data_IF_502236784143
#
_entry.id   IF_502236784143
#
_cell.length_a   1.000
_cell.length_b   1.000
_cell.length_c   1.000
_cell.angle_alpha   90.00
_cell.angle_beta   90.00
_cell.angle_gamma   90.00
#
_symmetry.space_group_name_H-M   'P 1'
#
loop_
_entity.id
_entity.type
_entity.pdbx_description
1 polymer ?
#
# COMPACT_ATOMS: atom_id res chain seq x y z
N UNK A 1 -21.61 16.70 -13.49
CA UNK A 1 -19.60 16.72 -14.16
C UNK A 1 -19.32 15.61 -14.54
N UNK A 2 -19.38 14.91 -16.42
CA UNK A 2 -18.59 13.67 -16.69
C UNK A 2 -17.29 13.82 -16.13
N UNK A 3 -16.72 12.92 -14.94
CA UNK A 3 -15.17 12.52 -14.75
C UNK A 3 -14.50 12.53 -16.28
N UNK A 4 -13.27 13.41 -16.42
CA UNK A 4 -12.22 12.74 -17.31
C UNK A 4 -11.62 11.80 -17.19
N UNK A 5 -11.00 11.68 -18.14
CA UNK A 5 -10.83 9.79 -18.74
C UNK A 5 -9.09 10.31 -17.40
N UNK A 6 -8.83 11.27 -17.12
CA UNK A 6 -7.58 11.10 -16.33
C UNK A 6 -7.85 11.10 -14.66
N UNK A 7 -9.14 11.38 -14.33
CA UNK A 7 -9.42 11.28 -12.99
C UNK A 7 -10.23 9.69 -12.96
N UNK A 8 -10.51 9.31 -13.64
CA UNK A 8 -11.14 7.98 -14.05
C UNK A 8 -10.06 6.80 -13.70
N UNK A 9 -8.68 7.10 -14.33
CA UNK A 9 -7.91 6.21 -14.53
C UNK A 9 -7.22 6.11 -12.89
N UNK A 10 -6.78 7.34 -12.39
CA UNK A 10 -6.61 7.68 -10.72
C UNK A 10 -7.01 7.07 -10.16
N UNK A 11 -8.71 7.12 -9.93
CA UNK A 11 -9.64 6.35 -9.13
C UNK A 11 -9.38 5.20 -9.06
N UNK A 12 -9.43 4.54 -10.69
CA UNK A 12 -9.35 2.82 -10.81
C UNK A 12 -8.12 2.39 -10.32
N UNK A 13 -7.19 2.81 -10.79
CA UNK A 13 -5.68 2.64 -10.16
C UNK A 13 -5.49 2.52 -8.63
N UNK A 14 -6.06 3.71 -7.73
CA UNK A 14 -6.29 4.04 -6.05
C UNK A 14 -6.98 3.06 -5.77
N UNK A 15 -8.36 3.09 -5.91
CA UNK A 15 -9.76 1.85 -5.65
C UNK A 15 -8.85 0.31 -5.84
N UNK A 16 -8.31 0.09 -7.26
CA UNK A 16 -7.84 -1.13 -7.13
C UNK A 16 -6.54 -1.51 -5.79
N UNK A 17 -5.48 -0.71 -6.00
CA UNK A 17 -4.49 -0.61 -5.07
C UNK A 17 -4.86 -0.18 -3.54
N UNK A 18 -5.66 -0.28 -3.12
CA UNK A 18 -6.40 -0.18 -1.75
C UNK A 18 -6.57 -1.61 -1.43
N UNK A 19 -7.31 -1.94 -2.45
CA UNK A 19 -8.05 -3.28 -2.67
C UNK A 19 -6.79 -4.60 -2.09
N UNK A 20 -5.90 -4.21 -3.10
CA UNK A 20 -5.03 -4.94 -2.95
C UNK A 20 -4.01 -5.07 -1.75
N UNK A 21 -3.96 -3.59 -1.13
CA UNK A 21 -3.24 -3.95 0.36
C UNK A 21 -3.87 -3.98 1.05
N UNK A 22 -5.18 -3.98 0.94
CA UNK A 22 -5.89 -4.21 2.23
C UNK A 22 -6.25 -5.67 2.18
N UNK A 23 -6.24 -6.37 0.81
CA UNK A 23 -6.39 -8.24 0.96
C UNK A 23 -7.91 -8.51 0.90
N UNK A 24 -7.94 -7.49 0.44
CA UNK A 24 -9.68 -7.88 -0.10
C UNK A 24 -9.35 -8.43 -0.87
N UNK A 25 -8.75 -8.43 -2.29
CA UNK A 25 -8.24 -8.62 -3.48
C UNK A 25 -6.91 -9.40 -2.82
N UNK A 26 -7.27 -11.08 -2.79
CA UNK A 26 -5.68 -11.53 -1.75
C UNK A 26 -4.81 -11.98 -2.65
N UNK A 27 -3.51 -12.59 -2.36
CA UNK A 27 -2.86 -13.08 -3.33
C UNK A 27 -2.89 -14.32 -4.03
N UNK A 28 -2.77 -14.30 -5.07
CA UNK A 28 -3.19 -15.38 -6.09
C UNK A 28 -4.98 -14.99 -6.72
N UNK A 29 -5.57 -14.23 -6.11
CA UNK A 29 -6.86 -14.22 -7.08
C UNK A 29 -6.63 -13.72 -8.30
N UNK A 30 -7.08 -13.99 -9.35
CA UNK A 30 -7.93 -13.69 -10.40
C UNK A 30 -9.02 -12.41 -10.50
N UNK A 31 -8.83 -11.59 -11.13
CA UNK A 31 -9.26 -10.02 -11.53
C UNK A 31 -9.32 -10.23 -12.75
N UNK A 32 -10.79 -9.89 -13.75
CA UNK A 32 -11.07 -9.60 -15.01
C UNK A 32 -11.61 -7.91 -15.20
N UNK A 33 -11.31 -7.90 -16.02
CA UNK A 33 -11.39 -6.27 -16.44
C UNK A 33 -12.54 -6.00 -16.25
N UNK A 34 -13.44 -6.98 -17.03
CA UNK A 34 -14.80 -6.22 -17.10
C UNK A 34 -15.50 -6.17 -15.47
N UNK A 35 -15.17 -7.14 -14.12
CA UNK A 35 -15.62 -7.05 -13.10
C UNK A 35 -15.22 -5.66 -12.61
N UNK A 36 -13.75 -5.07 -12.58
CA UNK A 36 -13.36 -3.78 -12.20
C UNK A 36 -14.24 -2.87 -12.96
N UNK A 37 -14.65 -2.95 -14.52
CA UNK A 37 -15.41 -1.73 -15.04
C UNK A 37 -16.56 -1.62 -14.41
N UNK A 38 -17.17 -3.13 -13.80
CA UNK A 38 -18.33 -2.78 -13.42
C UNK A 38 -18.66 -2.23 -11.98
N UNK A 39 -17.52 -2.65 -11.21
CA UNK A 39 -16.92 -2.13 -9.75
C UNK A 39 -16.77 -0.56 -9.74
N UNK A 40 -16.32 -0.11 -10.64
CA UNK A 40 -15.52 1.51 -10.66
C UNK A 40 -16.78 2.18 -11.33
N UNK A 41 -17.46 1.76 -12.14
CA UNK A 41 -17.77 2.23 -13.05
C UNK A 41 -17.55 3.23 -13.97
N UNK A 42 -16.29 2.82 -14.30
CA UNK A 42 -15.35 2.90 -15.62
C UNK A 42 -15.32 2.45 -16.77
N UNK A 43 -14.75 2.78 -18.37
CA UNK A 43 -14.81 2.38 -19.23
C UNK A 43 -13.71 1.48 -19.25
N UNK A 44 -13.19 0.58 -20.58
CA UNK A 44 -12.27 -0.20 -20.35
C UNK A 44 -10.55 0.62 -20.25
N UNK A 45 -10.63 1.66 -21.08
CA UNK A 45 -9.54 2.38 -21.17
C UNK A 45 -8.53 3.08 -19.76
N UNK A 46 -9.49 3.81 -18.93
CA UNK A 46 -9.02 4.00 -17.50
C UNK A 46 -8.47 2.45 -16.72
N UNK A 47 -9.47 1.26 -16.78
CA UNK A 47 -9.11 0.36 -15.98
C UNK A 47 -8.17 -0.71 -16.75
N UNK A 48 -7.55 -0.12 -18.28
CA UNK A 48 -6.37 -1.16 -18.68
C UNK A 48 -5.00 -0.10 -18.37
N UNK A 49 -5.26 1.48 -18.01
CA UNK A 49 -4.44 2.16 -17.84
C UNK A 49 -3.57 2.09 -15.83
N UNK A 50 -4.92 1.76 -15.10
CA UNK A 50 -4.25 1.67 -14.50
C UNK A 50 -3.77 0.19 -13.64
N UNK A 51 -4.39 -0.64 -14.38
CA UNK A 51 -3.96 -1.85 -14.54
C UNK A 51 -2.36 -2.22 -14.73
N UNK A 52 -2.10 -1.47 -15.86
CA UNK A 52 -0.65 -0.92 -15.98
C UNK A 52 0.45 -0.56 -14.95
N UNK A 53 -0.22 0.45 -14.62
CA UNK A 53 0.77 1.16 -13.52
C UNK A 53 0.46 0.15 -12.03
N UNK A 54 -0.52 -0.72 -11.73
CA UNK A 54 0.12 -1.87 -10.76
C UNK A 54 0.70 -2.82 -11.10
N UNK A 55 0.59 -3.45 -12.29
CA UNK A 55 2.11 -4.01 -12.68
C UNK A 55 3.12 -3.60 -12.90
N UNK A 56 3.26 -2.37 -13.31
CA UNK A 56 5.01 -2.08 -12.77
C UNK A 56 5.51 -1.91 -11.42
N UNK A 57 4.23 -1.72 -10.51
CA UNK A 57 4.75 -1.35 -9.19
C UNK A 57 4.13 -2.85 -8.74
N UNK A 58 4.17 -4.29 -9.34
CA UNK A 58 4.33 -5.54 -9.15
C UNK A 58 3.59 -5.99 -8.15
N UNK A 59 2.59 -5.39 -8.18
CA UNK A 59 1.34 -5.75 -7.20
C UNK A 59 0.34 -6.90 -7.92
N UNK A 60 0.45 -6.80 -9.43
CA UNK A 60 0.05 -7.81 -9.72
C UNK A 60 0.42 -8.10 -11.20
N UNK A 61 0.29 -9.45 -12.06
CA UNK A 61 0.36 -9.91 -13.35
C UNK A 61 -0.97 -9.69 -14.29
N UNK A 62 -0.89 -9.43 -15.28
CA UNK A 62 -1.87 -9.43 -16.32
C UNK A 62 -1.21 -10.79 -17.19
N UNK A 63 -2.40 -10.93 -16.88
CA UNK A 63 -1.55 -12.62 -18.00
C UNK A 63 -2.65 -13.07 -19.11
N UNK A 64 -2.17 -12.32 -20.91
CA UNK A 64 -3.30 -12.15 -21.64
C UNK A 64 -3.85 -13.61 -21.93
N UNK A 65 -5.01 -13.69 -22.18
CA UNK A 65 -6.54 -14.41 -22.13
C UNK A 65 -6.86 -15.27 -20.83
N UNK A 66 -6.11 -15.17 -20.09
CA UNK A 66 -6.20 -15.73 -18.21
C UNK A 66 -6.77 -14.46 -17.07
N UNK A 67 -6.43 -13.37 -17.40
CA UNK A 67 -7.25 -12.28 -16.44
C UNK A 67 -5.95 -11.83 -15.69
N UNK A 68 -6.12 -11.11 -14.60
CA UNK A 68 -5.24 -10.11 -14.19
C UNK A 68 -4.77 -10.91 -12.37
N UNK A 69 -3.90 -11.64 -12.35
CA UNK A 69 -3.68 -12.30 -11.08
C UNK A 69 -2.85 -11.22 -10.25
N UNK A 70 -3.54 -10.83 -8.87
CA UNK A 70 -2.63 -10.56 -7.75
C UNK A 70 -1.60 -11.59 -7.29
N UNK A 71 -0.43 -10.55 -7.63
CA UNK A 71 1.18 -10.86 -7.08
C UNK A 71 1.01 -11.79 -5.59
N UNK A 72 1.73 -13.06 -5.54
CA UNK A 72 1.34 -13.56 -4.23
C UNK A 72 2.41 -13.01 -3.26
N UNK A 73 2.48 -13.21 -2.06
CA UNK A 73 3.40 -12.69 -1.12
C UNK A 73 4.27 -14.43 -0.69
N UNK A 74 5.49 -13.99 -1.38
CA UNK A 74 6.38 -15.46 -1.24
C UNK A 74 7.66 -15.47 -0.02
N UNK A 75 7.94 -15.90 0.95
CA UNK A 75 8.55 -15.68 1.73
C UNK A 75 10.00 -14.69 1.04
N UNK A 76 10.31 -15.43 0.50
CA UNK A 76 11.26 -14.54 -0.63
C UNK A 76 11.68 -13.15 -0.35
N UNK A 77 10.34 -12.72 -1.16
CA UNK A 77 9.82 -11.55 -1.34
C UNK A 77 9.19 -10.75 -0.09
N UNK A 78 9.08 -11.42 0.67
CA UNK A 78 8.78 -11.22 2.64
C UNK A 78 10.51 -10.49 3.03
N UNK A 79 11.38 -11.86 3.14
CA UNK A 79 12.95 -10.98 3.48
C UNK A 79 13.23 -10.21 2.59
N UNK A 80 13.03 -9.70 1.36
CA UNK A 80 13.61 -8.92 0.30
C UNK A 80 13.21 -7.53 0.73
N UNK A 81 11.65 -7.65 1.52
CA UNK A 81 11.03 -6.18 1.49
C UNK A 81 11.60 -6.03 2.99
N UNK A 82 12.05 -6.96 4.06
CA UNK A 82 12.84 -6.63 5.32
C UNK A 82 14.07 -6.01 5.20
N UNK A 83 14.84 -6.62 4.27
CA UNK A 83 15.91 -6.04 4.18
C UNK A 83 16.25 -5.05 3.52
N UNK A 84 15.61 -4.27 2.41
CA UNK A 84 15.45 -2.68 1.96
C UNK A 84 14.71 -2.27 3.27
N UNK A 85 13.69 -2.42 3.92
CA UNK A 85 13.47 -1.22 5.16
C UNK A 85 14.90 -1.12 6.31
N UNK A 86 15.28 -2.18 6.46
CA UNK A 86 16.41 -2.23 7.55
C UNK A 86 17.88 -1.47 6.70
N UNK A 87 17.75 -1.54 5.80
CA UNK A 87 18.84 -0.62 4.90
C UNK A 87 18.57 0.80 4.76
N UNK A 88 17.33 1.21 4.11
CA UNK A 88 16.64 2.11 3.88
C UNK A 88 16.15 3.15 5.24
N UNK A 89 15.42 2.99 5.89
CA UNK A 89 14.77 3.75 7.16
C UNK A 89 16.21 4.07 8.09
N UNK A 90 16.84 3.18 8.39
CA UNK A 90 17.78 4.15 9.10
C UNK A 90 18.87 5.14 8.76
N UNK A 91 19.21 4.82 7.43
CA UNK A 91 19.32 6.04 7.05
C UNK A 91 18.81 7.56 6.25
N UNK A 92 17.44 7.48 6.36
CA UNK A 92 16.52 8.32 6.04
C UNK A 92 16.32 9.00 7.35
N UNK A 93 16.41 8.06 8.94
CA UNK A 93 16.11 9.02 10.08
C UNK A 93 17.66 9.52 10.04
N UNK A 94 18.64 9.11 10.02
CA UNK A 94 20.06 9.51 10.49
C UNK A 94 19.96 11.16 9.28
N UNK A 95 19.97 10.87 8.36
CA UNK A 95 20.05 12.88 7.15
C UNK A 95 18.41 13.08 7.46
N UNK A 96 17.46 12.81 7.66
CA UNK A 96 16.13 13.43 7.24
C UNK A 96 15.41 13.86 8.84
N UNK A 97 15.85 13.46 9.95
CA UNK A 97 14.87 13.81 11.05
C UNK A 97 14.57 14.57 11.26
N UNK A 98 15.37 15.73 11.06
CA UNK A 98 14.99 17.71 11.41
C UNK A 98 13.75 17.72 10.24
N UNK A 99 13.44 16.97 9.74
CA UNK A 99 12.32 17.03 8.60
C UNK A 99 11.07 16.48 8.93
N UNK A 100 10.80 15.84 9.82
CA UNK A 100 9.96 14.76 10.32
C UNK A 100 9.22 15.91 10.71
N UNK A 101 7.67 15.26 10.59
CA UNK A 101 6.56 15.83 10.73
C UNK A 101 5.78 15.38 12.25
N UNK A 102 6.75 16.35 13.74
CA UNK A 102 6.73 15.83 14.86
C UNK A 102 4.85 16.12 15.38
N UNK A 103 4.38 16.78 15.06
CA UNK A 103 2.57 17.00 15.26
C UNK A 103 2.09 15.47 14.77
N UNK A 104 2.25 14.97 13.35
CA UNK A 104 1.93 13.79 13.10
C UNK A 104 2.33 12.51 13.98
N UNK A 105 3.67 12.40 14.41
CA UNK A 105 4.11 11.56 15.29
C UNK A 105 3.44 11.46 16.58
N UNK A 106 3.10 12.79 17.21
CA UNK A 106 2.52 12.74 18.73
C UNK A 106 1.11 12.52 18.61
N UNK A 107 0.62 12.69 17.38
CA UNK A 107 -0.99 12.18 16.62
C UNK A 107 -0.94 10.78 16.81
N UNK A 108 0.03 10.02 16.00
CA UNK A 108 -0.16 8.67 16.16
C UNK A 108 0.62 7.48 17.58
N UNK A 109 1.20 8.43 18.68
CA UNK A 109 1.73 8.07 19.64
C UNK A 109 0.03 7.87 20.99
N UNK A 110 -0.15 9.04 20.79
CA UNK A 110 -1.61 9.21 21.35
C UNK A 110 -2.52 8.29 20.51
N UNK A 111 -3.22 7.87 19.78
CA UNK A 111 -4.03 6.92 19.34
C UNK A 111 -3.34 5.43 19.74
N UNK A 112 -1.86 5.31 19.79
CA UNK A 112 -1.34 4.22 20.00
C UNK A 112 -1.59 3.86 21.55
N UNK A 113 -1.69 4.95 22.06
CA UNK A 113 -1.79 4.68 23.97
C UNK A 113 -2.95 4.64 23.97
N UNK A 114 -4.34 5.50 23.38
CA UNK A 114 -5.34 5.08 23.53
C UNK A 114 -6.19 3.48 23.04
N UNK A 115 -5.09 3.06 22.07
CA UNK A 115 -5.72 1.56 21.82
C UNK A 115 -5.41 0.61 22.94
N UNK A 116 -4.16 0.99 23.74
CA UNK A 116 -2.85 -0.06 24.34
C UNK A 116 -4.39 0.40 25.81
N UNK A 117 -4.79 1.24 25.76
CA UNK A 117 -5.51 0.91 27.66
C UNK A 117 -6.87 0.91 27.01
N UNK A 118 -7.52 0.33 26.02
CA UNK A 118 -8.39 0.15 25.87
C UNK A 118 -8.12 -1.95 26.32
N UNK A 119 -9.30 -2.39 26.22
CA UNK A 119 -8.86 -4.14 26.32
C UNK A 119 -8.73 -4.67 24.78
N UNK A 120 -8.02 -5.13 24.35
CA UNK A 120 -7.52 -5.38 22.96
C UNK A 120 -8.23 -7.48 22.96
N UNK A 121 -9.10 -7.20 22.27
CA UNK A 121 -10.04 -8.52 22.31
C UNK A 121 -10.61 -8.87 20.98
N UNK A 122 -10.02 -8.41 19.52
CA UNK A 122 -10.62 -9.02 18.46
C UNK A 122 -9.13 -8.67 17.77
N UNK A 123 -9.62 -8.96 16.20
CA UNK A 123 -8.72 -9.14 15.59
C UNK A 123 -8.91 -7.75 14.43
N UNK A 124 -9.77 -6.95 14.78
CA UNK A 124 -9.79 -5.71 14.46
C UNK A 124 -9.03 -5.01 15.15
N UNK A 125 -8.71 -4.95 15.78
CA UNK A 125 -7.43 -4.12 16.77
C UNK A 125 -6.29 -4.60 16.10
N UNK A 126 -5.90 -5.74 15.77
CA UNK A 126 -4.61 -6.15 14.84
C UNK A 126 -4.68 -5.67 14.01
N UNK A 127 -5.67 -5.06 12.53
CA UNK A 127 -5.58 -4.13 11.30
C UNK A 127 -5.54 -2.45 12.15
N UNK A 128 -5.78 -2.28 13.16
CA UNK A 128 -6.11 -1.01 13.31
C UNK A 128 -4.35 -0.80 14.08
N UNK A 129 -3.90 -1.16 14.67
CA UNK A 129 -2.19 -1.03 14.51
C UNK A 129 -1.65 -1.33 13.48
N UNK A 130 -1.93 -2.45 12.64
CA UNK A 130 -0.72 -2.57 11.52
C UNK A 130 -1.12 -1.17 10.58
N UNK A 131 -2.18 0.13 10.88
CA UNK A 131 -2.46 1.11 10.31
C UNK A 131 -1.71 2.28 11.27
N UNK A 132 -1.76 1.91 12.43
CA UNK A 132 -0.72 3.07 12.75
C UNK A 132 0.71 2.99 12.64
N UNK A 133 1.24 1.81 12.72
CA UNK A 133 2.48 1.41 12.12
C UNK A 133 2.83 1.98 10.68
N UNK A 134 2.01 1.43 10.20
CA UNK A 134 2.59 1.88 8.56
C UNK A 134 2.41 3.41 8.26
N UNK A 135 1.42 4.21 9.37
CA UNK A 135 1.12 5.42 9.19
C UNK A 135 2.53 6.03 9.92
N UNK A 136 3.56 5.74 10.65
CA UNK A 136 4.29 5.90 11.34
C UNK A 136 5.56 5.44 10.63
N UNK A 137 5.90 4.71 9.79
CA UNK A 137 6.80 4.68 8.80
C UNK A 137 6.56 5.49 7.85
N UNK A 138 5.79 5.61 7.39
CA UNK A 138 5.26 6.43 5.82
C UNK A 138 5.53 7.83 6.29
N UNK A 139 5.28 8.49 7.87
CA UNK A 139 5.73 9.93 8.56
C UNK A 139 7.25 9.95 8.31
N UNK A 140 8.20 9.00 8.75
CA UNK A 140 9.36 9.15 8.85
C UNK A 140 9.76 9.22 7.15
N UNK A 141 9.53 8.20 6.33
CA UNK A 141 9.76 7.84 4.89
C UNK A 141 9.58 9.67 4.45
N UNK A 142 8.46 10.02 4.71
CA UNK A 142 7.74 11.50 3.96
C UNK A 142 8.94 12.36 4.18
N UNK A 143 9.40 12.89 5.67
CA UNK A 143 10.76 13.33 5.58
C UNK A 143 12.16 13.46 4.71
N UNK A 144 12.06 12.33 4.06
CA UNK A 144 12.99 11.95 3.12
C UNK A 144 13.09 13.16 1.87
N UNK A 145 13.66 13.61 1.44
CA UNK A 145 13.72 14.39 0.32
C UNK A 145 14.43 14.13 -0.72
N UNK A 146 14.56 12.93 -0.92
CA UNK A 146 15.61 12.03 -2.21
C UNK A 146 13.80 11.49 -2.41
N UNK A 147 13.57 11.78 -3.57
CA UNK A 147 12.55 11.30 -4.41
C UNK A 147 12.40 10.44 -4.43
N UNK A 148 13.69 9.45 -5.09
CA UNK A 148 13.85 8.03 -5.84
C UNK A 148 13.73 7.17 -4.18
N UNK A 149 14.56 7.61 -3.11
CA UNK A 149 14.20 6.97 -1.71
C UNK A 149 12.47 6.57 -1.76
N UNK A 150 11.93 7.77 -1.16
CA UNK A 150 10.62 7.81 -1.17
C UNK A 150 9.48 7.12 -2.21
N UNK A 151 9.98 7.29 -3.35
CA UNK A 151 9.10 6.66 -4.02
C UNK A 151 9.48 4.80 -3.76
N UNK A 152 10.44 4.68 -3.71
CA UNK A 152 10.80 3.08 -3.31
C UNK A 152 10.23 2.57 -2.50
N UNK A 153 10.94 3.33 -1.13
CA UNK A 153 9.67 3.13 0.11
C UNK A 153 8.42 2.79 0.57
N UNK A 154 7.68 3.73 -0.35
CA UNK A 154 6.06 3.61 -1.29
C UNK A 154 5.86 2.22 -0.59
N UNK A 155 6.53 2.14 -2.11
CA UNK A 155 6.31 0.19 -2.68
C UNK A 155 6.48 -0.50 -1.56
N UNK A 156 7.90 -0.31 -1.02
CA UNK A 156 7.87 -1.43 -0.27
C UNK A 156 6.92 -1.30 1.30
N UNK A 157 6.22 -0.37 1.55
CA UNK A 157 4.76 -0.57 2.31
C UNK A 157 3.72 -0.68 2.26
N UNK A 158 4.10 -0.82 0.83
CA UNK A 158 2.42 -1.21 0.42
C UNK A 158 2.84 -2.67 0.41
N UNK A 159 3.66 -3.30 0.31
CA UNK A 159 4.14 -4.77 0.30
C UNK A 159 4.13 -5.11 1.97
N UNK A 160 4.74 -4.36 2.62
CA UNK A 160 4.67 -4.51 4.40
C UNK A 160 3.52 -4.84 4.74
N UNK A 161 2.33 -3.46 4.19
CA UNK A 161 1.22 -3.47 4.35
C UNK A 161 0.38 -4.89 4.27
N UNK A 162 0.80 -5.31 3.09
CA UNK A 162 -0.35 -7.07 3.00
C UNK A 162 0.16 -8.03 3.59
N UNK A 163 1.59 -7.88 3.91
CA UNK A 163 2.44 -8.82 4.87
C UNK A 163 1.70 -9.12 6.15
N UNK A 164 1.61 -7.91 6.85
CA UNK A 164 1.15 -7.88 8.15
C UNK A 164 -0.28 -8.28 8.30
N UNK A 165 -1.25 -7.70 7.25
CA UNK A 165 -2.75 -8.19 7.09
C UNK A 165 -2.89 -9.81 7.10
N UNK A 166 -2.21 -10.26 6.47
CA UNK A 166 -2.39 -11.67 6.39
C UNK A 166 -1.23 -12.64 7.21
N UNK A 167 -0.29 -12.10 7.84
CA UNK A 167 0.32 -12.61 8.97
C UNK A 167 -0.22 -12.44 10.16
#
# INVERSE_FOLDING_TARGET
MKKTDTNLKQIAYETIKQKIIQCEYRPGDILSEMMLMEEIDASRTPIREALNMLAQEQLIQIIPKKGIIVLPLTMKEIAMTFEARMLMEPYIIETYSKYIDMEKLHELETKTETILNQEIHEQKDSIVFCTIDDKLHRTIANACRNKYLNMNLSQIYDQNMRIRILG
#
